data_IF_847946014012
#
_entry.id   IF_847946014012
#
_cell.length_a   1.000
_cell.length_b   1.000
_cell.length_c   1.000
_cell.angle_alpha   90.00
_cell.angle_beta   90.00
_cell.angle_gamma   90.00
#
_symmetry.space_group_name_H-M   'P 1'
#
loop_
_entity.id
_entity.type
_entity.pdbx_description
1 polymer ?
#
# COMPACT_ATOMS: atom_id res chain seq x y z
N UNK A 1 -0.53 30.78 43.27
CA UNK A 1 -0.89 30.61 41.72
C UNK A 1 0.72 29.39 41.44
N UNK A 2 0.37 28.34 40.98
CA UNK A 2 1.82 27.99 40.26
C UNK A 2 1.98 28.36 38.63
N UNK A 3 2.90 28.56 38.43
CA UNK A 3 3.22 28.95 36.77
C UNK A 3 3.08 27.56 36.22
N UNK A 4 1.90 27.62 35.35
CA UNK A 4 2.18 26.50 34.47
C UNK A 4 3.63 25.83 33.57
N UNK A 5 4.29 24.83 33.59
CA UNK A 5 5.50 24.76 32.75
C UNK A 5 5.84 25.31 31.97
N UNK A 6 6.82 25.97 31.14
CA UNK A 6 6.89 26.31 30.04
C UNK A 6 7.20 25.07 29.38
N UNK A 7 6.42 24.17 28.29
CA UNK A 7 7.04 23.50 27.25
C UNK A 7 8.06 24.03 26.77
N UNK A 8 9.28 23.62 26.79
CA UNK A 8 10.33 23.70 26.22
C UNK A 8 10.09 23.82 24.22
N UNK A 9 10.38 24.50 23.81
CA UNK A 9 10.60 24.44 22.33
C UNK A 9 11.04 23.35 21.99
N UNK A 10 10.25 22.21 20.60
CA UNK A 10 10.58 21.18 20.14
C UNK A 10 12.04 21.22 19.46
N UNK A 11 13.17 20.78 19.68
CA UNK A 11 13.98 21.10 18.76
C UNK A 11 14.01 20.87 17.67
N UNK A 12 14.64 22.05 16.69
CA UNK A 12 14.04 21.52 15.27
C UNK A 12 14.69 20.48 14.68
N UNK A 13 13.78 19.38 13.78
CA UNK A 13 14.33 17.99 13.65
C UNK A 13 16.12 18.17 12.73
N UNK A 14 16.90 17.29 12.93
CA UNK A 14 17.70 17.40 12.75
C UNK A 14 17.75 17.58 11.43
N UNK A 15 17.96 18.66 10.51
CA UNK A 15 18.28 19.21 9.15
C UNK A 15 19.70 18.06 8.27
N UNK A 16 20.05 17.47 8.97
CA UNK A 16 21.08 16.57 9.03
C UNK A 16 20.56 15.16 8.91
N UNK A 17 20.60 14.65 7.87
CA UNK A 17 20.58 13.23 7.68
C UNK A 17 21.65 12.29 7.36
N UNK A 18 21.96 11.26 8.36
CA UNK A 18 23.03 10.33 7.56
C UNK A 18 22.66 9.31 6.24
N UNK A 19 23.14 9.51 5.54
CA UNK A 19 23.31 8.40 4.43
C UNK A 19 23.72 7.14 4.41
N UNK A 20 24.79 7.01 5.29
CA UNK A 20 25.40 5.75 5.88
C UNK A 20 24.28 4.72 6.06
N UNK A 21 23.88 5.06 7.54
CA UNK A 21 22.48 4.08 8.11
C UNK A 21 21.32 4.23 7.07
N UNK A 22 20.97 5.36 6.19
CA UNK A 22 19.81 5.27 5.29
C UNK A 22 19.56 3.53 4.85
N UNK A 23 18.04 3.78 5.23
CA UNK A 23 17.28 2.20 4.66
C UNK A 23 16.88 2.63 3.01
N UNK A 24 17.13 4.12 2.58
CA UNK A 24 16.89 3.93 1.24
C UNK A 24 18.28 3.55 -0.13
N UNK A 25 19.44 3.57 0.67
CA UNK A 25 20.43 3.37 -0.03
C UNK A 25 21.41 2.07 0.59
N UNK A 26 21.99 1.58 -0.57
CA UNK A 26 22.71 -0.18 -0.56
C UNK A 26 24.34 0.42 -0.41
N UNK A 27 24.43 0.80 0.51
CA UNK A 27 25.93 0.94 0.67
C UNK A 27 27.04 0.08 1.39
N UNK A 28 26.53 -0.91 1.58
CA UNK A 28 27.05 -1.81 2.56
C UNK A 28 27.37 -3.18 1.31
N UNK A 29 27.00 -3.25 0.74
CA UNK A 29 27.51 -4.19 -0.42
C UNK A 29 28.18 -3.33 -2.34
N UNK A 30 29.48 -3.24 -1.60
CA UNK A 30 29.59 -2.06 -2.78
C UNK A 30 30.86 -3.59 -3.97
N UNK A 31 30.71 -3.00 -5.14
CA UNK A 31 31.17 -3.69 -6.16
C UNK A 31 32.25 -4.56 -5.83
N UNK A 32 32.52 -5.46 -5.91
CA UNK A 32 34.07 -6.40 -5.79
C UNK A 32 34.80 -6.66 -7.17
N UNK A 33 35.79 -6.95 -7.05
CA UNK A 33 36.37 -7.27 -7.98
C UNK A 33 36.05 -8.73 -8.53
N UNK A 34 35.00 -9.77 -7.79
CA UNK A 34 34.82 -10.58 -7.66
C UNK A 34 33.03 -10.67 -8.87
N UNK A 35 32.85 -9.56 -8.39
CA UNK A 35 31.73 -9.02 -8.78
C UNK A 35 31.64 -9.06 -10.17
N UNK A 36 32.27 -8.19 -10.53
CA UNK A 36 32.83 -7.64 -12.11
C UNK A 36 33.46 -8.77 -12.97
N UNK A 37 33.86 -10.32 -12.51
CA UNK A 37 34.49 -11.57 -13.26
C UNK A 37 33.16 -12.24 -13.20
N UNK A 38 32.28 -12.27 -11.99
CA UNK A 38 31.01 -12.87 -12.58
C UNK A 38 30.58 -12.40 -13.48
N UNK A 39 30.04 -10.99 -13.16
CA UNK A 39 29.14 -10.52 -14.17
C UNK A 39 29.95 -10.58 -15.91
N UNK A 40 30.82 -10.53 -15.89
CA UNK A 40 31.65 -10.70 -17.01
C UNK A 40 31.02 -12.44 -17.96
N UNK A 41 31.70 -12.92 -16.33
CA UNK A 41 31.92 -14.63 -16.96
C UNK A 41 30.40 -14.57 -17.15
N UNK A 42 29.09 -14.79 -16.32
CA UNK A 42 27.77 -15.28 -16.32
C UNK A 42 27.05 -14.51 -17.45
N UNK A 43 27.78 -13.40 -18.07
CA UNK A 43 26.61 -12.43 -18.58
C UNK A 43 25.69 -12.94 -20.22
N UNK A 44 26.44 -14.01 -21.03
CA UNK A 44 25.67 -14.83 -21.66
C UNK A 44 24.62 -15.90 -21.38
N UNK A 45 24.52 -16.51 -20.06
CA UNK A 45 23.54 -16.78 -19.35
C UNK A 45 22.75 -15.79 -18.96
N UNK A 46 23.10 -14.66 -18.37
CA UNK A 46 21.99 -13.54 -18.01
C UNK A 46 21.19 -12.97 -19.23
N UNK A 47 21.70 -12.99 -20.14
CA UNK A 47 20.79 -12.77 -22.10
C UNK A 47 19.83 -14.18 -22.15
N UNK A 48 20.03 -15.19 -22.03
CA UNK A 48 19.30 -16.50 -22.25
C UNK A 48 18.43 -16.22 -21.18
N UNK A 49 18.77 -15.87 -19.35
CA UNK A 49 17.95 -15.83 -18.53
C UNK A 49 16.88 -14.93 -18.45
N UNK A 50 17.39 -13.69 -19.06
CA UNK A 50 16.35 -12.22 -19.31
C UNK A 50 15.52 -12.71 -20.47
N UNK A 51 16.10 -13.46 -21.49
CA UNK A 51 14.87 -14.06 -22.78
C UNK A 51 13.82 -14.88 -22.03
N UNK A 52 14.16 -16.03 -21.52
CA UNK A 52 13.35 -16.93 -21.02
C UNK A 52 12.35 -16.21 -20.07
N UNK A 53 12.59 -15.53 -18.94
CA UNK A 53 11.92 -14.60 -18.20
C UNK A 53 10.97 -13.63 -18.80
N UNK A 54 11.33 -12.79 -19.23
CA UNK A 54 10.53 -11.87 -20.65
C UNK A 54 9.49 -12.69 -21.56
N UNK A 55 9.53 -13.92 -21.98
CA UNK A 55 8.90 -14.93 -22.68
C UNK A 55 8.18 -14.76 -21.79
N UNK A 56 7.70 -15.93 -20.59
CA UNK A 56 7.20 -15.97 -19.10
C UNK A 56 6.35 -14.72 -19.04
N UNK A 57 6.74 -13.67 -18.86
CA UNK A 57 6.11 -12.30 -18.39
C UNK A 57 4.75 -12.27 -19.91
N UNK A 58 5.76 -12.05 -20.86
CA UNK A 58 4.66 -12.21 -21.94
C UNK A 58 3.41 -13.38 -22.24
N UNK A 59 3.94 -14.44 -21.89
CA UNK A 59 2.52 -15.23 -21.67
C UNK A 59 1.68 -14.99 -20.62
N UNK A 60 2.33 -14.59 -19.48
CA UNK A 60 1.28 -14.06 -18.32
C UNK A 60 0.16 -13.22 -18.88
N UNK A 61 1.37 -11.69 -19.87
CA UNK A 61 0.15 -10.76 -19.96
C UNK A 61 -1.03 -10.89 -21.21
N UNK A 62 -0.19 -11.87 -22.11
CA UNK A 62 -1.36 -12.12 -22.69
C UNK A 62 -2.41 -13.13 -22.36
N UNK A 63 -2.31 -13.94 -21.52
CA UNK A 63 -3.83 -15.17 -20.61
C UNK A 63 -4.17 -14.04 -20.17
N UNK A 64 -3.71 -13.00 -19.01
CA UNK A 64 -4.11 -12.00 -18.45
C UNK A 64 -4.86 -10.72 -18.89
N UNK A 65 -4.55 -10.54 -20.35
CA UNK A 65 -4.73 -9.57 -21.62
C UNK A 65 -6.42 -10.03 -21.87
N UNK A 66 -6.11 -11.33 -22.05
CA UNK A 66 -7.46 -12.06 -22.81
C UNK A 66 -8.10 -12.60 -21.34
N UNK A 67 -8.48 -13.04 -20.47
CA UNK A 67 -8.57 -12.92 -19.09
C UNK A 67 -9.59 -11.44 -19.01
N UNK A 68 -9.16 -10.89 -19.10
CA UNK A 68 -9.75 -9.01 -18.61
C UNK A 68 -10.26 -8.86 -19.78
N UNK A 69 -9.80 -9.11 -20.92
CA UNK A 69 -10.53 -8.64 -22.49
C UNK A 69 -12.14 -8.09 -22.13
N UNK A 70 -12.58 -6.77 -22.54
CA UNK A 70 -13.93 -6.44 -22.45
C UNK A 70 -14.75 -6.45 -21.14
N UNK A 71 -13.65 -6.44 -20.09
CA UNK A 71 -14.23 -7.05 -18.44
C UNK A 71 -13.93 -5.39 -17.76
N UNK A 72 -15.33 -4.79 -17.00
CA UNK A 72 -15.44 -3.72 -16.19
C UNK A 72 -14.66 -4.25 -15.05
N UNK A 73 -13.75 -3.24 -14.73
CA UNK A 73 -12.66 -3.48 -13.85
C UNK A 73 -13.48 -3.09 -12.04
N UNK A 74 -14.75 -2.90 -12.02
CA UNK A 74 -15.82 -2.64 -10.50
C UNK A 74 -16.26 -3.43 -10.42
N UNK A 75 -16.47 -5.05 -11.54
CA UNK A 75 -17.17 -5.57 -11.50
C UNK A 75 -16.18 -6.97 -11.09
N UNK A 76 -16.64 -8.12 -10.44
CA UNK A 76 -15.89 -9.36 -10.18
C UNK A 76 -15.84 -10.27 -11.40
N UNK A 77 -14.40 -10.85 -11.47
CA UNK A 77 -14.16 -11.43 -12.65
C UNK A 77 -14.92 -12.73 -12.95
N UNK A 78 -15.52 -13.13 -14.10
CA UNK A 78 -16.70 -14.48 -13.92
C UNK A 78 -15.40 -15.76 -13.85
N UNK A 79 -15.88 -16.52 -13.30
CA UNK A 79 -15.16 -18.06 -12.54
C UNK A 79 -14.63 -18.73 -13.22
N UNK A 80 -14.26 -18.91 -14.60
CA UNK A 80 -13.39 -18.91 -15.88
C UNK A 80 -12.38 -18.60 -16.00
N UNK A 81 -12.56 -17.08 -15.76
CA UNK A 81 -11.24 -15.54 -16.24
C UNK A 81 -10.42 -16.16 -15.28
N UNK A 82 -10.92 -15.78 -14.17
CA UNK A 82 -10.43 -15.39 -13.21
C UNK A 82 -9.57 -17.11 -12.38
N UNK A 83 -9.82 -18.48 -12.70
CA UNK A 83 -9.25 -19.47 -13.11
C UNK A 83 -8.09 -19.06 -14.10
N UNK A 84 -8.09 -18.53 -15.02
CA UNK A 84 -7.19 -18.41 -16.12
C UNK A 84 -5.79 -17.54 -15.46
N UNK A 85 -6.22 -16.75 -14.55
CA UNK A 85 -5.23 -16.15 -13.69
C UNK A 85 -4.43 -16.94 -12.73
N UNK A 86 -5.51 -17.48 -11.85
CA UNK A 86 -4.94 -18.37 -11.14
C UNK A 86 -3.75 -19.61 -11.96
N UNK A 87 -4.31 -19.85 -12.85
CA UNK A 87 -3.22 -20.62 -13.46
C UNK A 87 -2.21 -20.22 -14.31
N UNK A 88 -1.96 -18.93 -14.90
CA UNK A 88 -1.43 -18.36 -15.49
C UNK A 88 0.13 -17.70 -14.03
N UNK A 89 -0.53 -17.39 -12.79
CA UNK A 89 0.60 -16.61 -11.89
C UNK A 89 1.26 -17.94 -11.80
N UNK A 90 1.10 -19.01 -11.59
CA UNK A 90 2.77 -20.59 -11.46
C UNK A 90 3.67 -20.41 -12.56
N UNK A 91 3.52 -19.29 -13.58
CA UNK A 91 4.56 -19.66 -14.43
C UNK A 91 5.34 -17.54 -13.91
N UNK A 92 4.84 -17.34 -13.00
CA UNK A 92 5.39 -16.25 -12.33
C UNK A 92 7.43 -17.05 -11.14
N UNK A 93 6.85 -18.32 -11.16
CA UNK A 93 8.43 -18.68 -10.57
C UNK A 93 8.80 -18.96 -11.55
N UNK A 94 8.97 -19.25 -12.89
CA UNK A 94 9.75 -19.47 -13.82
C UNK A 94 10.32 -18.16 -14.02
N UNK A 95 9.68 -16.84 -13.59
CA UNK A 95 10.37 -15.69 -13.59
C UNK A 95 11.48 -15.41 -12.32
N UNK A 96 10.93 -16.21 -10.92
CA UNK A 96 11.82 -15.85 -10.07
C UNK A 96 13.25 -17.04 -10.42
N UNK A 97 13.29 -17.87 -11.08
CA UNK A 97 14.27 -18.93 -10.85
C UNK A 97 15.11 -18.26 -12.36
N UNK A 98 14.64 -17.58 -13.19
CA UNK A 98 15.82 -16.94 -14.61
C UNK A 98 16.50 -15.73 -13.53
N UNK A 99 15.14 -14.94 -12.21
CA UNK A 99 16.35 -14.21 -11.66
C UNK A 99 16.76 -15.04 -10.79
N UNK A 100 17.46 -16.20 -10.84
CA UNK A 100 18.43 -17.17 -9.81
C UNK A 100 17.50 -17.35 -8.09
N UNK A 101 16.73 -16.97 -8.06
CA UNK A 101 15.44 -17.73 -7.10
C UNK A 101 15.62 -19.00 -7.14
N UNK A 102 16.55 -19.91 -6.43
CA UNK A 102 16.04 -21.26 -6.72
C UNK A 102 15.71 -21.57 -5.38
N UNK A 103 15.85 -21.16 -4.20
CA UNK A 103 15.49 -21.42 -3.35
C UNK A 103 14.28 -20.66 -2.89
N UNK A 104 12.94 -21.02 -3.31
CA UNK A 104 11.97 -19.66 -2.20
C UNK A 104 11.26 -20.93 -1.20
N UNK A 105 11.22 -20.30 0.36
CA UNK A 105 10.39 -20.66 1.02
C UNK A 105 9.61 -20.45 1.25
N UNK A 106 8.24 -20.47 2.20
CA UNK A 106 6.77 -19.99 1.70
C UNK A 106 6.63 -21.32 3.56
N UNK A 107 6.45 -20.00 4.41
CA UNK A 107 5.62 -20.63 5.86
C UNK A 107 4.15 -19.79 6.05
N UNK A 108 3.42 -20.97 6.64
CA UNK A 108 2.30 -20.88 7.05
C UNK A 108 1.23 -20.03 6.41
N UNK A 109 1.09 -20.83 5.13
CA UNK A 109 0.32 -21.02 3.56
C UNK A 109 -0.73 -21.20 4.19
N UNK A 110 -1.56 -21.63 4.98
CA UNK A 110 -2.82 -21.68 5.48
C UNK A 110 -3.16 -20.52 6.38
N UNK A 111 -2.73 -19.81 6.67
CA UNK A 111 -2.99 -18.28 7.06
C UNK A 111 -3.70 -17.44 6.16
N UNK A 112 -3.21 -17.81 4.62
CA UNK A 112 -4.27 -17.10 3.47
C UNK A 112 -5.92 -17.40 3.47
N UNK A 113 -5.96 -18.67 3.92
CA UNK A 113 -7.45 -19.06 3.45
C UNK A 113 -8.02 -18.43 5.23
N UNK A 114 -7.49 -18.42 6.30
CA UNK A 114 -7.71 -17.72 6.96
C UNK A 114 -7.99 -16.41 7.27
N UNK A 115 -7.47 -15.49 6.65
CA UNK A 115 -7.57 -13.75 6.15
C UNK A 115 -8.76 -14.17 5.47
N UNK A 116 -9.28 -14.92 4.14
CA UNK A 116 -10.11 -14.67 3.15
C UNK A 116 -11.33 -14.92 3.86
N UNK A 117 -11.38 -16.03 4.85
CA UNK A 117 -12.22 -16.19 5.55
C UNK A 117 -13.11 -15.05 6.16
N UNK A 118 -12.05 -14.27 6.84
CA UNK A 118 -12.26 -13.14 7.91
C UNK A 118 -12.26 -11.61 7.03
N UNK A 119 -12.63 -11.80 5.98
CA UNK A 119 -11.87 -10.63 4.81
C UNK A 119 -11.63 -9.39 4.69
N UNK A 120 -10.08 -10.10 5.45
CA UNK A 120 -9.09 -8.78 5.63
C UNK A 120 -8.29 -8.56 4.69
N UNK A 121 -7.00 -7.72 4.46
CA UNK A 121 -6.40 -7.05 3.84
C UNK A 121 -5.12 -7.47 4.11
N UNK A 122 -4.29 -8.02 2.91
CA UNK A 122 -2.87 -8.50 3.36
C UNK A 122 -1.60 -7.57 3.42
N UNK A 123 -0.93 -7.35 4.16
CA UNK A 123 0.09 -6.19 3.95
C UNK A 123 1.14 -7.24 3.79
N UNK A 124 2.12 -5.82 3.72
CA UNK A 124 3.23 -6.80 3.68
C UNK A 124 4.47 -5.88 3.28
N UNK A 125 5.90 -5.98 4.15
CA UNK A 125 7.06 -5.21 4.19
C UNK A 125 7.58 -4.99 2.66
N UNK A 126 8.32 -4.12 2.31
CA UNK A 126 8.75 -3.80 0.98
C UNK A 126 10.15 -3.35 0.45
N UNK A 127 10.35 -4.80 -0.21
CA UNK A 127 11.94 -4.12 0.15
C UNK A 127 12.06 -4.17 -1.35
N UNK A 128 11.88 -5.16 -2.58
CA UNK A 128 12.08 -5.01 -4.08
C UNK A 128 10.83 -5.08 -4.90
N UNK A 129 11.08 -4.76 -6.33
CA UNK A 129 9.99 -4.44 -7.43
C UNK A 129 9.25 -6.36 -6.89
N UNK A 130 10.58 -7.03 -6.80
CA UNK A 130 9.80 -8.52 -6.68
C UNK A 130 9.13 -9.23 -5.75
N UNK A 131 8.22 -8.24 -5.09
CA UNK A 131 7.48 -8.66 -3.91
C UNK A 131 5.82 -8.39 -4.18
N UNK A 132 5.67 -7.93 -5.34
CA UNK A 132 4.21 -8.32 -6.05
C UNK A 132 4.48 -8.98 -6.90
N UNK A 133 5.57 -9.76 -7.84
CA UNK A 133 5.34 -10.95 -8.14
C UNK A 133 5.08 -12.09 -7.28
N UNK A 134 6.21 -11.95 -6.17
CA UNK A 134 5.78 -13.04 -4.81
C UNK A 134 4.14 -12.76 -4.33
N UNK A 135 3.73 -11.99 -3.92
CA UNK A 135 2.47 -12.18 -3.80
C UNK A 135 1.10 -12.60 -4.84
N UNK A 136 1.60 -12.17 -5.96
CA UNK A 136 1.12 -12.32 -7.59
C UNK A 136 0.72 -14.02 -7.50
N UNK A 137 2.13 -14.63 -7.43
CA UNK A 137 2.15 -15.85 -7.07
C UNK A 137 1.59 -16.86 -5.86
N UNK A 138 1.64 -15.87 -5.16
CA UNK A 138 0.83 -16.72 -4.04
C UNK A 138 -0.47 -17.33 -4.02
N UNK A 139 -1.02 -15.84 -4.18
CA UNK A 139 -2.29 -15.53 -4.05
C UNK A 139 -3.10 -14.60 -5.08
N UNK A 140 -2.52 -14.28 -6.18
CA UNK A 140 -3.10 -13.33 -6.86
C UNK A 140 -3.89 -12.31 -6.68
N UNK A 141 -3.63 -11.29 -5.47
CA UNK A 141 -4.69 -9.90 -5.24
C UNK A 141 -4.42 -9.21 -5.82
N UNK A 142 -5.87 -8.84 -5.10
CA UNK A 142 -6.06 -6.84 -5.89
C UNK A 142 -5.11 -5.79 -5.28
N UNK A 143 -4.04 -5.54 -5.83
CA UNK A 143 -3.23 -4.59 -5.65
C UNK A 143 -3.89 -3.63 -5.35
N UNK A 144 -3.19 -2.20 -4.37
CA UNK A 144 -2.95 -1.17 -4.59
C UNK A 144 -1.82 -0.52 -5.22
N UNK A 145 -2.05 0.07 -6.24
CA UNK A 145 -1.36 0.98 -6.80
C UNK A 145 -1.43 2.40 -7.38
N UNK A 146 -0.57 3.16 -7.26
CA UNK A 146 -0.75 4.42 -8.32
C UNK A 146 -1.15 4.30 -9.96
N UNK A 147 -2.21 5.58 -10.22
CA UNK A 147 -2.23 5.31 -11.85
C UNK A 147 -1.52 5.55 -13.11
N UNK A 148 -0.53 6.30 -12.07
CA UNK A 148 0.77 5.62 -13.22
C UNK A 148 1.06 4.28 -13.49
N UNK A 149 0.99 3.06 -12.64
CA UNK A 149 0.87 1.91 -13.16
C UNK A 149 -0.02 1.20 -14.09
N UNK A 150 -1.29 1.73 -14.51
CA UNK A 150 -2.09 1.46 -15.53
C UNK A 150 -1.49 1.80 -16.62
N UNK A 151 -0.56 2.32 -17.07
CA UNK A 151 0.50 2.93 -18.48
C UNK A 151 1.33 2.20 -18.56
N UNK A 152 1.76 1.52 -17.97
CA UNK A 152 2.97 0.48 -18.55
C UNK A 152 3.11 -0.17 -18.93
N UNK A 153 4.49 -0.88 -20.23
CA UNK A 153 3.81 -1.59 -21.14
C UNK A 153 4.14 -3.02 -20.09
N UNK A 154 2.81 -4.18 -20.66
CA UNK A 154 3.38 -5.64 -20.06
C UNK A 154 2.01 -5.31 -18.69
N UNK A 155 2.75 -4.85 -17.61
CA UNK A 155 2.05 -4.85 -16.16
C UNK A 155 1.02 -4.18 -16.53
N UNK A 156 0.45 -3.24 -17.05
CA UNK A 156 -0.99 -2.92 -17.00
C UNK A 156 -1.59 -3.62 -17.42
N UNK A 157 -1.66 -4.82 -17.90
CA UNK A 157 -2.15 -6.18 -18.07
C UNK A 157 -2.59 -6.91 -17.09
N UNK A 158 -1.77 -7.15 -16.84
CA UNK A 158 -1.69 -8.08 -14.80
C UNK A 158 -2.40 -7.48 -14.09
N UNK A 159 -2.26 -5.67 -14.14
CA UNK A 159 -2.81 -5.04 -12.79
C UNK A 159 -4.34 -4.87 -12.89
N UNK A 160 -4.35 -4.05 -14.31
CA UNK A 160 -6.05 -4.80 -14.50
C UNK A 160 -6.67 -5.85 -14.57
N UNK A 161 -5.82 -7.66 -14.70
CA UNK A 161 -6.39 -8.63 -14.66
C UNK A 161 -6.70 -8.98 -13.18
N UNK A 162 -5.62 -8.57 -12.58
CA UNK A 162 -6.08 -8.66 -10.59
C UNK A 162 -6.72 -8.01 -10.27
N UNK A 163 -7.22 -6.81 -10.85
CA UNK A 163 -8.50 -6.20 -10.70
C UNK A 163 -7.69 -4.93 -9.44
N UNK A 164 -6.64 -4.06 -9.71
CA UNK A 164 -5.96 -3.68 -9.07
C UNK A 164 -6.93 -1.74 -8.62
N UNK A 165 -7.03 -1.92 -7.23
CA UNK A 165 -7.32 -0.53 -7.15
C UNK A 165 -6.46 0.73 -7.41
N UNK A 166 -6.92 1.51 -8.12
CA UNK A 166 -6.19 2.29 -8.65
C UNK A 166 -6.26 4.14 -7.94
N UNK A 167 -5.07 4.39 -6.78
CA UNK A 167 -4.74 5.50 -5.95
C UNK A 167 -5.20 6.79 -7.19
N UNK A 168 -5.83 7.57 -7.31
CA UNK A 168 -6.23 9.06 -7.81
C UNK A 168 -5.30 9.53 -7.31
N UNK A 169 -4.20 10.39 -8.26
CA UNK A 169 -3.14 11.22 -8.66
C UNK A 169 -4.03 12.17 -7.85
N UNK A 170 -2.76 12.38 -6.32
CA UNK A 170 -3.14 13.76 -5.73
C UNK A 170 -3.62 15.01 -6.04
N UNK A 171 -4.44 15.56 -6.37
CA UNK A 171 -4.51 16.72 -6.98
C UNK A 171 -3.58 17.49 -6.42
N UNK A 172 -2.70 18.23 -7.90
CA UNK A 172 -1.31 18.39 -7.33
C UNK A 172 -1.87 19.95 -5.95
N UNK A 173 -1.29 20.11 -5.22
CA UNK A 173 -1.49 21.03 -4.41
C UNK A 173 -1.25 22.42 -4.69
N UNK A 174 -2.29 23.18 -5.36
CA UNK A 174 -2.04 24.38 -5.91
C UNK A 174 -2.00 25.25 -4.77
N UNK A 175 -1.03 25.85 -4.30
CA UNK A 175 -0.23 26.58 -3.26
C UNK A 175 -1.74 27.55 -3.07
N UNK A 176 -2.50 27.47 -1.99
CA UNK A 176 -3.28 28.58 -1.56
C UNK A 176 -2.61 29.57 -1.70
N UNK A 177 -3.27 31.10 -2.08
CA UNK A 177 -2.69 32.65 -2.74
C UNK A 177 -2.19 32.53 -0.82
N UNK A 178 -1.03 33.28 -0.78
CA UNK A 178 -0.88 33.94 0.24
C UNK A 178 -1.88 34.56 0.82
N UNK A 179 -2.53 34.08 1.92
CA UNK A 179 -3.44 34.75 2.72
C UNK A 179 -2.67 36.15 3.47
N UNK A 180 -3.48 37.41 2.94
CA UNK A 180 -2.92 38.13 3.12
C UNK A 180 -2.92 39.06 4.76
N UNK A 181 -1.71 38.99 5.38
CA UNK A 181 -2.01 38.68 7.32
C UNK A 181 -2.82 39.96 7.85
N UNK A 182 -3.58 40.72 7.00
CA UNK A 182 -5.24 41.66 7.22
C UNK A 182 -6.26 40.61 7.53
N UNK A 183 -6.44 39.43 7.43
CA UNK A 183 -7.46 38.96 7.71
C UNK A 183 -7.43 37.77 8.94
N UNK A 184 -6.41 37.55 9.57
CA UNK A 184 -5.76 36.76 10.81
C UNK A 184 -6.07 37.57 12.26
N UNK A 185 -6.30 39.03 11.98
CA UNK A 185 -6.61 39.78 13.29
C UNK A 185 -8.31 39.63 13.58
N UNK A 186 -9.46 39.27 12.46
CA UNK A 186 -10.79 39.63 12.50
C UNK A 186 -11.25 38.33 13.44
N UNK A 187 -10.79 37.63 13.65
CA UNK A 187 -11.56 35.75 13.81
C UNK A 187 -11.09 35.85 15.10
N UNK A 188 -10.32 36.73 16.13
CA UNK A 188 -9.53 36.31 17.92
C UNK A 188 -10.66 36.95 18.49
N UNK A 189 -12.30 37.03 18.53
CA UNK A 189 -12.97 36.96 19.77
C UNK A 189 -13.11 36.21 20.72
N UNK A 190 -13.42 36.33 21.80
CA UNK A 190 -13.22 35.00 22.65
C UNK A 190 -15.03 34.88 23.14
N UNK A 191 -15.51 33.55 22.17
CA UNK A 191 -17.06 33.11 22.54
C UNK A 191 -17.14 32.38 23.79
N UNK A 192 -17.89 33.22 25.23
CA UNK A 192 -18.10 32.54 26.33
C UNK A 192 -18.91 31.58 26.22
N UNK A 193 -18.41 30.35 26.52
CA UNK A 193 -19.77 29.30 26.48
C UNK A 193 -19.67 28.96 27.50
N UNK A 194 -21.64 29.50 28.13
CA UNK A 194 -21.85 28.81 29.44
C UNK A 194 -22.15 27.02 29.50
N UNK A 195 -21.07 26.82 30.39
CA UNK A 195 -21.31 25.44 30.79
C UNK A 195 -22.57 25.16 32.00
N UNK A 196 -23.45 24.60 30.96
CA UNK A 196 -24.69 23.86 31.40
C UNK A 196 -23.85 22.51 32.01
N UNK A 197 -24.08 22.10 32.93
CA UNK A 197 -24.04 20.34 33.37
C UNK A 197 -25.43 19.65 33.43
N UNK A 198 -25.06 18.39 32.74
CA UNK A 198 -26.16 17.29 32.37
C UNK A 198 -25.22 16.97 33.60
N UNK A 199 -26.19 15.85 33.88
CA UNK A 199 -26.60 14.72 35.13
C UNK A 199 -26.19 13.59 34.53
N UNK A 200 -25.56 12.56 35.45
CA UNK A 200 -25.09 11.09 35.12
C UNK A 200 -26.18 10.13 34.61
N UNK A 201 -26.40 9.26 34.41
CA UNK A 201 -27.01 8.36 34.14
C UNK A 201 -26.81 7.13 35.45
N UNK A 202 -27.75 6.31 35.96
CA UNK A 202 -27.53 5.61 36.85
C UNK A 202 -27.04 3.83 36.09
N UNK A 203 -26.43 2.95 37.33
CA UNK A 203 -25.74 1.69 36.17
C UNK A 203 -27.17 1.00 36.27
N UNK A 204 -26.20 0.36 35.92
CA UNK A 204 -27.51 -0.95 35.30
C UNK A 204 -27.94 -2.63 36.56
N UNK A 205 -28.41 -2.51 36.45
CA UNK A 205 -29.52 -3.80 36.96
C UNK A 205 -29.40 -5.22 36.58
N UNK A 206 -28.16 -5.99 37.42
CA UNK A 206 -28.40 -7.43 36.48
C UNK A 206 -29.63 -8.09 36.78
N UNK A 207 -29.94 -8.60 35.94
CA UNK A 207 -31.52 -10.15 36.14
C UNK A 207 -31.18 -11.18 35.34
N UNK A 208 -31.10 -12.44 35.63
CA UNK A 208 -30.82 -13.75 34.88
C UNK A 208 -31.69 -14.34 34.55
N UNK A 209 -31.23 -15.09 33.76
CA UNK A 209 -31.92 -16.21 33.08
C UNK A 209 -34.00 -16.60 33.17
N UNK A 210 -33.95 -16.52 31.93
CA UNK A 210 -34.59 -17.88 31.65
C UNK A 210 -35.50 -18.18 30.02
N UNK A 211 -34.96 -19.16 29.55
CA UNK A 211 -35.78 -19.51 27.76
C UNK A 211 -36.83 -20.50 28.65
N UNK A 212 -37.45 -21.12 27.19
CA UNK A 212 -38.03 -20.46 25.70
C UNK A 212 -39.55 -20.73 25.29
N UNK A 213 -40.28 -19.87 24.76
CA UNK A 213 -41.08 -21.06 24.13
C UNK A 213 -41.55 -20.52 22.43
N UNK A 214 -41.67 -20.95 22.15
CA UNK A 214 -42.43 -21.38 20.40
C UNK A 214 -43.70 -21.34 20.28
N UNK A 215 -43.79 -20.92 18.71
CA UNK A 215 -45.00 -21.13 18.04
C UNK A 215 -45.87 -19.48 17.27
N UNK A 216 -45.73 -19.71 16.35
CA UNK A 216 -46.06 -20.32 15.17
C UNK A 216 -47.26 -19.05 14.39
N UNK A 217 -46.85 -18.93 13.10
CA UNK A 217 -47.69 -18.97 11.97
C UNK A 217 -48.74 -17.28 11.50
N UNK A 218 -48.78 -17.35 10.14
CA UNK A 218 -49.38 -16.73 9.80
C UNK A 218 -50.33 -15.45 9.30
N UNK A 219 -50.34 -15.07 8.45
CA UNK A 219 -51.70 -13.89 8.07
C UNK A 219 -50.82 -13.00 6.78
N UNK A 220 -51.01 -13.28 5.59
CA UNK A 220 -51.13 -12.50 3.99
C UNK A 220 -51.81 -10.98 4.54
N UNK A 221 -51.12 -10.57 3.02
CA UNK A 221 -51.76 -9.84 1.82
C UNK A 221 -52.62 -8.27 1.94
N UNK A 222 -52.08 -7.53 1.73
CA UNK A 222 -53.10 -6.53 0.65
C UNK A 222 -52.10 -5.15 0.14
N UNK A 223 -52.27 -4.95 -1.16
CA UNK A 223 -52.19 -4.71 -2.07
C UNK A 223 -53.25 -3.38 -1.89
N UNK A 224 -53.84 -1.97 -2.00
CA UNK A 224 -54.83 -1.82 -3.56
C UNK A 224 -54.23 -0.82 -4.48
N UNK A 225 -54.45 -1.44 -5.53
CA UNK A 225 -53.94 -0.76 -7.26
C UNK A 225 -55.28 0.72 -7.02
N UNK A 226 -54.58 1.72 -8.02
CA UNK A 226 -55.43 2.28 -8.85
C UNK A 226 -56.20 3.39 -8.80
N UNK A 227 -56.03 4.59 -9.13
CA UNK A 227 -56.76 5.38 -10.13
C UNK A 227 -56.19 6.30 -10.88
N UNK A 228 -56.08 6.83 -11.97
CA UNK A 228 -55.84 7.72 -12.80
C UNK A 228 -57.27 8.55 -12.97
N UNK A 229 -56.44 9.84 -13.87
CA UNK A 229 -57.26 10.86 -14.31
C UNK A 229 -56.70 12.39 -13.62
N UNK A 230 -57.01 13.91 -14.35
CA UNK A 230 -57.31 14.04 -15.54
C UNK A 230 -56.41 15.43 -15.65
N UNK A 231 -56.20 15.85 -17.25
CA UNK A 231 -55.51 16.50 -17.57
C UNK A 231 -55.77 18.11 -17.40
N UNK A 232 -55.18 18.95 -17.46
CA UNK A 232 -55.43 20.62 -16.88
C UNK A 232 -54.15 21.00 -17.82
N UNK A 233 -54.49 21.71 -19.02
CA UNK A 233 -53.87 22.64 -19.56
C UNK A 233 -53.38 24.06 -18.76
N UNK A 234 -51.87 24.13 -18.36
CA UNK A 234 -51.11 25.40 -17.77
C UNK A 234 -50.17 26.11 -18.52
N UNK A 235 -50.31 26.68 -18.98
CA UNK A 235 -48.90 27.62 -19.18
C UNK A 235 -47.75 27.31 -19.13
N UNK A 236 -46.57 27.52 -19.74
CA UNK A 236 -45.00 26.91 -19.55
C UNK A 236 -44.48 28.37 -18.96
N UNK A 237 -44.11 28.49 -17.69
CA UNK A 237 -43.13 29.84 -17.33
C UNK A 237 -42.28 28.85 -17.27
N UNK A 238 -41.39 29.74 -18.27
CA UNK A 238 -39.61 29.25 -18.14
C UNK A 238 -38.67 29.60 -17.16
N UNK A 239 -38.86 28.55 -16.48
CA UNK A 239 -37.78 28.25 -15.26
C UNK A 239 -36.71 28.48 -15.44
N UNK A 240 -36.10 29.29 -14.75
CA UNK A 240 -33.88 29.79 -14.78
C UNK A 240 -33.60 28.68 -14.86
N UNK A 241 -32.79 28.39 -15.95
CA UNK A 241 -31.72 27.26 -16.15
C UNK A 241 -31.03 26.74 -14.47
N UNK A 242 -31.45 25.92 -13.92
CA UNK A 242 -30.34 25.41 -13.27
C UNK A 242 -29.05 25.37 -13.38
N UNK A 243 -28.03 26.40 -13.13
CA UNK A 243 -26.73 25.57 -13.23
C UNK A 243 -26.32 24.56 -12.91
N UNK A 244 -26.26 23.40 -14.00
CA UNK A 244 -25.33 22.21 -13.42
C UNK A 244 -24.64 22.24 -12.30
N UNK A 245 -24.73 21.48 -11.16
CA UNK A 245 -23.93 21.20 -9.88
C UNK A 245 -22.67 20.49 -10.65
N UNK A 246 -21.45 21.07 -9.91
CA UNK A 246 -20.59 20.95 -10.93
C UNK A 246 -20.14 19.20 -10.37
N UNK A 247 -19.65 18.29 -11.03
CA UNK A 247 -19.48 16.92 -10.54
C UNK A 247 -18.99 16.90 -9.58
N UNK A 248 -19.06 15.69 -8.25
CA UNK A 248 -18.28 15.73 -6.53
C UNK A 248 -17.00 15.48 -7.24
N UNK A 249 -16.52 15.91 -6.39
CA UNK A 249 -14.73 15.87 -6.58
C UNK A 249 -14.14 14.40 -6.38
N UNK A 250 -13.47 13.41 -7.01
CA UNK A 250 -13.29 12.42 -7.31
C UNK A 250 -12.90 11.44 -5.85
N UNK A 251 -13.31 10.38 -5.68
CA UNK A 251 -13.32 9.97 -4.51
C UNK A 251 -12.19 9.23 -4.00
N UNK A 252 -11.77 9.75 -2.79
CA UNK A 252 -10.88 9.70 -1.97
C UNK A 252 -9.73 8.43 -1.57
N UNK A 253 -8.82 8.19 -1.75
CA UNK A 253 -8.02 7.06 -1.68
C UNK A 253 -8.92 5.72 -0.49
N UNK A 254 -8.87 6.36 0.49
CA UNK A 254 -9.67 5.89 1.50
C UNK A 254 -10.86 5.00 0.97
N UNK A 255 -11.85 6.41 0.17
CA UNK A 255 -13.09 5.73 0.28
C UNK A 255 -13.24 5.05 -0.77
N UNK A 256 -12.40 4.32 -2.08
CA UNK A 256 -12.46 3.63 -2.92
C UNK A 256 -11.64 2.44 -2.73
N UNK A 257 -10.98 2.24 -1.40
CA UNK A 257 -10.50 0.82 -0.76
C UNK A 257 -11.73 0.53 0.33
N UNK A 258 -12.25 1.77 0.88
CA UNK A 258 -13.88 1.04 1.52
C UNK A 258 -14.32 0.76 0.94
N UNK A 259 -15.20 1.06 -0.22
CA UNK A 259 -16.05 0.48 -1.17
C UNK A 259 -15.89 -0.41 -1.77
N UNK A 260 -14.15 -0.66 -1.73
CA UNK A 260 -13.95 -2.46 -2.46
C UNK A 260 -14.26 -3.50 -1.20
N UNK A 261 -13.59 -3.06 -0.28
CA UNK A 261 -13.59 -3.78 1.17
C UNK A 261 -14.61 -4.07 1.95
N UNK A 262 -16.19 -3.03 1.55
CA UNK A 262 -17.20 -3.17 1.84
C UNK A 262 -18.15 -3.94 0.92
N UNK A 263 -17.47 -4.13 -0.35
CA UNK A 263 -18.46 -4.74 -1.24
C UNK A 263 -18.80 -6.54 -0.78
N UNK A 264 -19.75 -6.65 -0.56
CA UNK A 264 -20.72 -7.83 -0.43
C UNK A 264 -19.84 -9.10 -1.11
N UNK A 265 -19.46 -9.24 -2.45
CA UNK A 265 -18.70 -9.46 -3.03
C UNK A 265 -17.25 -9.88 -2.54
N UNK A 266 -16.79 -9.01 -1.64
CA UNK A 266 -15.29 -9.28 -1.26
C UNK A 266 -15.18 -10.57 -0.40
N UNK A 267 -13.90 -10.98 -1.34
CA UNK A 267 -13.13 -12.37 -0.73
C UNK A 267 -14.18 -13.50 -0.74
N UNK A 268 -15.28 -13.06 -1.43
CA UNK A 268 -16.41 -14.35 -1.90
C UNK A 268 -15.97 -14.68 -2.97
N UNK A 269 -16.15 -16.54 -3.24
CA UNK A 269 -16.05 -17.12 -4.80
C UNK A 269 -17.03 -16.48 -5.93
N UNK A 270 -15.78 -16.36 -6.37
CA UNK A 270 -16.72 -15.38 -7.72
C UNK A 270 -16.58 -14.31 -7.73
N UNK A 271 -16.04 -13.84 -6.45
CA UNK A 271 -16.11 -11.95 -6.12
C UNK A 271 -14.97 -11.25 -6.47
N UNK A 272 -14.51 -9.95 -5.45
CA UNK A 272 -13.13 -9.47 -5.65
C UNK A 272 -12.24 -10.09 -4.89
N UNK A 273 -10.73 -10.60 -5.53
CA UNK A 273 -9.95 -11.07 -4.54
C UNK A 273 -9.44 -9.88 -3.51
N UNK A 274 -8.87 -10.99 -2.50
CA UNK A 274 -7.81 -9.99 -1.37
C UNK A 274 -7.52 -9.37 -1.96
N UNK A 275 -7.60 -7.48 -1.09
CA UNK A 275 -6.92 -6.82 -1.11
C UNK A 275 -5.53 -6.43 -0.63
N UNK A 276 -4.41 -6.12 -0.99
CA UNK A 276 -2.68 -6.27 -0.80
C UNK A 276 -2.15 -4.67 -0.97
N UNK A 277 -1.72 -4.50 0.07
CA UNK A 277 -0.92 -3.18 0.42
C UNK A 277 0.59 -3.18 0.65
N UNK A 278 1.10 -2.28 0.44
CA UNK A 278 2.92 -2.20 1.30
C UNK A 278 2.37 -1.17 2.54
N UNK A 279 2.67 -1.35 3.51
CA UNK A 279 2.21 -0.18 4.05
C UNK A 279 3.64 0.92 4.51
N UNK A 280 4.84 0.50 3.99
CA UNK A 280 5.49 1.52 4.26
C UNK A 280 6.04 2.34 2.63
N UNK A 281 4.93 2.18 1.96
CA UNK A 281 4.69 2.66 0.80
C UNK A 281 5.95 3.07 -0.22
N UNK A 282 7.06 2.36 -0.61
CA UNK A 282 8.11 2.93 -1.00
C UNK A 282 9.26 1.40 -0.36
N UNK A 283 9.56 0.83 -1.50
CA UNK A 283 11.17 -0.29 -1.11
C UNK A 283 11.75 0.43 -0.31
N UNK A 284 12.48 -0.18 0.88
CA UNK A 284 13.69 -0.19 1.63
C UNK A 284 14.77 -1.47 1.50
N UNK A 285 15.87 -1.06 2.30
CA UNK A 285 16.97 -1.95 2.15
C UNK A 285 16.78 -3.67 3.25
N UNK A 286 15.28 -3.72 3.47
CA UNK A 286 15.46 -4.51 4.52
C UNK A 286 15.77 -4.75 5.56
N UNK A 287 16.59 -3.78 6.04
CA UNK A 287 17.44 -3.80 7.38
C UNK A 287 16.76 -3.38 8.44
N UNK A 288 15.53 -2.54 8.12
CA UNK A 288 14.85 -1.79 9.11
C UNK A 288 13.47 -1.60 8.54
N UNK A 289 12.51 -1.89 9.17
CA UNK A 289 11.19 -1.66 8.68
C UNK A 289 10.65 0.23 9.50
N UNK A 290 10.31 0.57 7.63
CA UNK A 290 9.75 1.95 7.71
C UNK A 290 8.62 2.48 8.62
N UNK A 291 8.50 3.21 8.90
CA UNK A 291 6.73 3.83 9.69
C UNK A 291 5.54 3.55 8.74
N UNK A 292 4.71 2.97 8.80
CA UNK A 292 3.55 2.59 8.02
C UNK A 292 2.60 4.05 8.20
N UNK A 293 2.23 4.33 7.09
CA UNK A 293 1.17 4.76 6.37
C UNK A 293 -0.48 3.79 7.34
N UNK A 294 -1.01 4.63 7.47
CA UNK A 294 -2.34 4.60 8.24
C UNK A 294 -3.38 3.46 7.14
N UNK A 295 -2.96 3.49 5.51
CA UNK A 295 -4.16 3.35 4.88
C UNK A 295 -4.33 2.11 4.43
N UNK A 296 -4.14 1.43 4.98
CA UNK A 296 -4.70 -0.33 4.82
C UNK A 296 -5.25 -0.52 6.81
N UNK A 297 -4.81 0.55 7.90
CA UNK A 297 -5.48 0.44 9.02
C UNK A 297 -7.00 0.83 9.26
N UNK A 298 -6.84 2.54 8.38
CA UNK A 298 -8.56 3.34 8.25
C UNK A 298 -9.73 2.25 7.95
N UNK A 299 -9.11 0.95 7.38
CA UNK A 299 -10.05 -0.11 6.96
C UNK A 299 -11.00 -0.99 7.74
N UNK A 300 -9.95 -0.39 9.46
CA UNK A 300 -10.88 -1.45 10.13
C UNK A 300 -11.28 -2.82 10.04
N UNK A 301 -10.66 -3.38 9.15
CA UNK A 301 -10.32 -4.94 8.25
C UNK A 301 -9.13 -5.75 9.50
N UNK A 302 -9.23 -7.10 9.62
CA UNK A 302 -8.42 -8.21 10.05
C UNK A 302 -6.86 -7.54 9.03
N UNK A 303 -6.09 -7.61 9.62
CA UNK A 303 -4.73 -7.84 8.70
C UNK A 303 -4.25 -8.98 8.04
N UNK A 304 -3.82 -9.48 7.12
CA UNK A 304 -2.57 -10.57 7.26
C UNK A 304 -1.26 -10.03 6.92
N UNK A 305 -0.37 -10.17 7.75
CA UNK A 305 1.19 -9.66 7.60
C UNK A 305 2.07 -10.78 7.21
N UNK A 306 2.50 -10.49 5.73
CA UNK A 306 3.44 -11.11 4.89
C UNK A 306 4.89 -10.59 4.97
N UNK A 307 5.44 -11.49 5.75
CA UNK A 307 7.08 -10.83 5.88
C UNK A 307 7.83 -11.60 4.55
N UNK A 308 8.45 -10.72 3.61
CA UNK A 308 9.48 -11.05 2.30
C UNK A 308 10.69 -10.61 2.99
N UNK A 309 11.45 -11.80 2.97
CA UNK A 309 12.77 -11.83 3.22
C UNK A 309 13.64 -12.15 2.20
N UNK A 310 15.03 -11.40 1.69
CA UNK A 310 15.98 -12.06 0.54
C UNK A 310 17.07 -11.71 1.34
N UNK A 311 17.83 -12.77 1.02
CA UNK A 311 19.35 -13.21 0.90
C UNK A 311 20.09 -12.42 0.74
N UNK A 312 20.56 -11.41 1.12
CA UNK A 312 21.85 -10.41 1.05
C UNK A 312 23.14 -10.49 1.74
N UNK A 313 23.91 -11.33 2.00
CA UNK A 313 25.17 -11.53 2.62
C UNK A 313 26.30 -11.07 1.54
N UNK A 314 25.87 -11.34 0.32
CA UNK A 314 26.42 -11.00 -0.72
C UNK A 314 25.98 -9.96 -1.43
N UNK A 315 24.49 -9.92 -2.23
CA UNK A 315 23.95 -8.69 -2.76
C UNK A 315 23.04 -8.76 -2.20
N UNK A 316 22.10 -7.73 -1.95
CA UNK A 316 21.13 -7.31 -1.40
C UNK A 316 20.31 -6.62 -2.63
N UNK A 317 19.33 -7.82 -2.82
CA UNK A 317 18.20 -8.01 -3.90
C UNK A 317 17.00 -6.28 -3.69
N UNK A 318 17.22 -5.74 -3.21
CA UNK A 318 16.37 -4.47 -2.41
C UNK A 318 16.49 -3.43 -3.76
N UNK A 319 15.23 -3.14 -4.37
CA UNK A 319 15.44 -1.63 -4.90
C UNK A 319 15.24 -0.28 -4.60
N UNK A 320 16.26 0.15 -4.14
CA UNK A 320 17.14 1.16 -3.32
C UNK A 320 16.99 2.23 -4.30
N UNK A 321 17.86 3.67 -4.12
CA UNK A 321 18.24 4.58 -4.79
C UNK A 321 19.33 4.50 -5.17
N UNK A 322 19.05 3.64 -6.40
CA UNK A 322 20.77 2.84 -7.26
C UNK A 322 20.17 3.05 -8.72
N UNK A 323 21.59 3.02 -9.40
CA UNK A 323 21.25 2.26 -10.98
C UNK A 323 20.64 1.15 -10.93
N UNK A 324 19.52 1.34 -11.52
CA UNK A 324 18.40 0.03 -11.84
C UNK A 324 18.85 -0.88 -13.38
N UNK A 325 19.30 -0.34 -13.87
CA UNK A 325 20.05 -1.12 -14.80
C UNK A 325 21.18 -2.29 -14.60
N UNK A 326 21.92 -1.27 -13.60
CA UNK A 326 23.22 -2.11 -12.97
C UNK A 326 22.93 -3.21 -11.63
N UNK A 327 21.69 -2.90 -10.54
CA UNK A 327 21.01 -3.50 -9.92
C UNK A 327 20.60 -4.75 -10.74
N UNK A 328 19.53 -4.57 -11.82
CA UNK A 328 19.49 -5.77 -12.01
C UNK A 328 20.26 -6.14 -13.05
N UNK A 329 21.54 -6.04 -13.66
CA UNK A 329 22.76 -7.36 -14.03
C UNK A 329 23.23 -7.67 -12.90
N UNK A 330 23.52 -7.53 -11.80
CA UNK A 330 23.90 -7.59 -10.43
C UNK A 330 23.20 -8.56 -9.49
N UNK A 331 21.68 -8.84 -9.80
CA UNK A 331 20.72 -9.93 -9.39
C UNK A 331 20.35 -10.83 -10.72
N UNK A 332 20.46 -10.29 -11.73
CA UNK A 332 20.07 -11.40 -13.04
C UNK A 332 21.75 -12.79 -12.71
N UNK A 333 23.32 -12.33 -12.53
CA UNK A 333 24.30 -12.45 -12.38
C UNK A 333 24.37 -13.48 -10.85
N UNK A 334 23.71 -13.34 -9.91
CA UNK A 334 24.21 -14.40 -9.37
C UNK A 334 23.75 -15.80 -9.23
N UNK A 335 24.52 -16.75 -9.15
CA UNK A 335 24.43 -17.94 -8.86
C UNK A 335 22.99 -18.33 -8.38
N UNK A 336 23.10 -17.99 -7.08
CA UNK A 336 21.26 -18.31 -6.31
C UNK A 336 21.03 -17.20 -5.37
N UNK A 337 19.69 -16.75 -5.85
CA UNK A 337 19.30 -16.02 -4.55
C UNK A 337 18.13 -16.95 -3.64
N UNK A 338 17.70 -16.59 -2.66
CA UNK A 338 17.08 -16.88 -2.10
C UNK A 338 16.19 -15.70 -1.34
N UNK A 339 14.80 -16.07 -1.06
CA UNK A 339 13.87 -15.96 -0.83
C UNK A 339 12.77 -16.52 0.47
N UNK A 340 12.69 -15.94 1.54
CA UNK A 340 11.66 -16.60 2.53
C UNK A 340 10.34 -15.87 2.13
N UNK A 341 9.85 -16.39 2.75
CA UNK A 341 7.83 -15.95 2.60
C UNK A 341 7.10 -16.46 3.80
N UNK A 342 7.01 -15.85 5.10
CA UNK A 342 6.30 -16.14 6.10
C UNK A 342 5.11 -15.20 6.31
N UNK A 343 3.82 -16.09 6.36
CA UNK A 343 2.42 -15.51 6.19
C UNK A 343 2.71 -15.58 7.64
N UNK A 344 2.43 -14.78 8.79
CA UNK A 344 1.61 -14.90 9.90
C UNK A 344 0.42 -14.88 10.38
N UNK A 345 -0.07 -15.28 11.02
CA UNK A 345 -1.37 -15.63 11.94
C UNK A 345 -2.58 -13.93 11.53
N UNK A 346 -3.47 -14.01 10.99
CA UNK A 346 -4.38 -13.06 10.97
C UNK A 346 -4.05 -12.15 12.02
N UNK A 347 -4.36 -10.91 12.11
CA UNK A 347 -4.05 -10.30 13.02
C UNK A 347 -5.65 -8.81 12.93
N UNK A 348 -6.10 -9.71 14.58
CA UNK A 348 -7.51 -8.62 14.59
C UNK A 348 -7.39 -7.37 15.76
N UNK A 349 -7.88 -6.24 14.92
CA UNK A 349 -7.56 -5.00 15.59
C UNK A 349 -8.25 -5.36 17.03
N UNK A 350 -8.30 -4.39 17.96
CA UNK A 350 -8.68 -4.32 19.12
C UNK A 350 -9.27 -3.35 19.05
N UNK A 351 -10.94 -2.94 19.99
CA UNK A 351 -11.22 -1.83 20.00
C UNK A 351 -10.36 -0.45 20.30
N UNK A 352 -9.61 -0.25 20.59
CA UNK A 352 -8.75 1.05 21.05
C UNK A 352 -7.66 1.43 19.58
N UNK A 353 -7.51 -0.03 18.85
CA UNK A 353 -6.90 0.11 17.63
C UNK A 353 -7.44 0.56 16.26
N UNK A 354 -9.11 -0.11 16.35
CA UNK A 354 -10.08 0.26 15.86
C UNK A 354 -10.56 1.78 15.67
N UNK A 355 -10.34 2.32 16.75
CA UNK A 355 -10.58 4.13 17.70
C UNK A 355 -9.43 4.54 16.57
N UNK A 356 -8.14 3.78 16.84
CA UNK A 356 -7.16 4.66 16.05
C UNK A 356 -6.06 3.81 15.53
N UNK A 357 -5.95 4.41 14.03
CA UNK A 357 -5.80 2.84 13.02
C UNK A 357 -4.37 3.71 12.83
N UNK A 358 -3.57 4.90 13.60
CA UNK A 358 -2.11 4.90 13.93
C UNK A 358 -1.88 4.16 15.02
N UNK A 359 -2.44 3.37 15.93
CA UNK A 359 -2.11 2.61 17.20
C UNK A 359 -1.95 1.18 16.32
N UNK A 360 -2.83 0.82 15.62
CA UNK A 360 -3.34 -0.04 14.93
C UNK A 360 -1.69 -0.54 14.08
N UNK A 361 -1.57 0.42 13.23
CA UNK A 361 -0.59 0.24 12.27
C UNK A 361 1.02 0.27 12.76
N UNK A 362 1.12 0.93 14.42
CA UNK A 362 2.26 0.63 15.28
C UNK A 362 2.42 -0.37 15.76
N UNK A 363 1.35 -1.43 16.26
CA UNK A 363 1.27 -2.29 17.07
C UNK A 363 1.68 -3.55 15.41
N UNK A 364 1.29 -3.49 14.83
CA UNK A 364 1.30 -4.56 13.74
C UNK A 364 2.58 -4.60 12.77
N UNK A 365 3.20 -2.82 12.62
CA UNK A 365 4.64 -3.01 12.54
C UNK A 365 5.24 -3.49 12.93
N UNK A 366 5.44 -3.42 15.01
CA UNK A 366 6.21 -4.55 16.11
C UNK A 366 6.07 -6.00 15.72
N UNK A 367 4.72 -6.31 15.19
CA UNK A 367 4.55 -7.65 15.21
C UNK A 367 5.41 -8.13 14.25
N UNK A 368 5.17 -6.89 12.77
CA UNK A 368 6.28 -7.13 11.50
C UNK A 368 7.61 -7.33 11.65
N UNK A 369 7.77 -6.51 12.62
CA UNK A 369 9.67 -6.22 12.73
C UNK A 369 10.44 -7.50 13.59
N UNK A 370 9.88 -8.22 14.66
CA UNK A 370 9.91 -9.26 15.06
C UNK A 370 10.09 -10.52 14.47
N UNK A 371 8.72 -10.80 13.37
CA UNK A 371 8.91 -11.96 12.91
C UNK A 371 10.01 -12.04 11.43
N UNK A 372 10.34 -10.63 11.37
CA UNK A 372 11.83 -10.40 10.40
C UNK A 372 12.82 -10.60 10.60
N UNK A 373 13.57 -10.14 12.24
CA UNK A 373 14.56 -10.15 13.21
C UNK A 373 14.74 -8.63 13.00
N UNK A 374 14.59 -7.51 12.40
CA UNK A 374 14.55 -6.23 11.86
C UNK A 374 14.61 -5.65 12.83
N UNK A 375 14.71 -4.03 13.28
CA UNK A 375 14.40 -3.14 14.15
C UNK A 375 13.41 -1.99 13.49
N UNK A 376 12.54 -1.55 14.01
CA UNK A 376 11.73 -0.13 13.37
C UNK A 376 12.47 0.76 13.40
N UNK A 377 12.83 1.35 12.07
CA UNK A 377 13.27 2.68 11.83
C UNK A 377 12.23 3.98 12.16
N UNK A 378 12.94 5.37 12.37
CA UNK A 378 12.61 6.78 12.29
C UNK A 378 11.76 6.92 11.04
N UNK A 379 12.66 6.89 10.05
CA UNK A 379 12.07 7.00 8.70
C UNK A 379 11.19 5.98 8.07
N UNK A 380 10.16 7.10 7.48
CA UNK A 380 9.21 6.87 6.57
C UNK A 380 9.12 6.98 4.93
N UNK A 381 8.42 6.85 4.38
CA UNK A 381 8.29 7.15 2.74
C UNK A 381 8.78 8.76 2.16
N UNK A 382 8.61 9.49 3.32
CA UNK A 382 8.62 11.08 2.73
C UNK A 382 10.15 11.21 2.77
N UNK A 383 10.96 10.70 3.58
CA UNK A 383 11.94 10.37 3.56
C UNK A 383 12.94 10.00 2.19
N UNK A 384 12.51 9.02 1.66
CA UNK A 384 12.75 8.54 0.52
C UNK A 384 12.47 9.71 -0.54
N UNK A 385 11.49 10.06 -0.57
CA UNK A 385 10.69 10.88 -1.38
C UNK A 385 12.41 12.59 -1.66
N UNK A 386 12.13 12.73 -0.77
CA UNK A 386 12.78 14.03 0.04
C UNK A 386 14.50 13.58 -0.71
N UNK A 387 15.16 12.63 -0.37
CA UNK A 387 16.32 12.28 -0.84
C UNK A 387 16.37 12.14 -2.69
N UNK A 388 15.22 11.05 -3.16
CA UNK A 388 15.25 11.33 -4.68
C UNK A 388 14.91 12.65 -5.11
N UNK A 389 13.97 13.72 -4.89
CA UNK A 389 14.06 14.80 -5.40
C UNK A 389 15.20 15.72 -4.86
N UNK A 390 15.73 15.43 -4.01
CA UNK A 390 17.49 15.72 -3.87
C UNK A 390 18.63 15.08 -4.56
N UNK A 391 18.19 14.25 -5.88
CA UNK A 391 19.12 13.59 -6.70
C UNK A 391 19.88 12.85 -5.95
N UNK A 392 19.62 12.08 -4.92
CA UNK A 392 20.71 11.63 -3.64
C UNK A 392 20.42 9.71 -4.47
N UNK A 393 21.65 9.20 -4.83
CA UNK A 393 21.34 7.92 -4.89
C UNK A 393 23.09 6.90 -4.78
N UNK A 394 22.70 5.77 -4.62
CA UNK A 394 24.40 5.20 -4.23
C UNK A 394 24.79 4.92 -5.70
N UNK A 395 26.32 5.67 -5.38
CA UNK A 395 27.54 5.77 -6.73
C UNK A 395 27.41 4.06 -7.51
N UNK A 396 28.08 4.40 -8.39
CA UNK A 396 27.52 2.96 -9.36
C UNK A 396 28.31 1.70 -8.83
N UNK A 397 29.16 1.61 -7.97
CA UNK A 397 29.66 0.41 -7.11
C UNK A 397 28.68 0.45 -5.99
N UNK A 398 27.71 1.01 -5.36
CA UNK A 398 27.37 1.22 -4.01
C UNK A 398 28.17 1.44 -2.73
N UNK A 399 29.82 2.45 -3.44
CA UNK A 399 30.52 2.57 -2.09
C UNK A 399 30.08 3.64 -1.02
N UNK A 400 29.20 4.45 -1.89
CA UNK A 400 29.17 5.82 -1.01
C UNK A 400 27.80 6.44 -1.97
N UNK A 401 27.28 7.29 -1.29
CA UNK A 401 25.92 8.47 -1.59
C UNK A 401 26.64 9.15 -2.52
N UNK A 402 25.88 9.33 -3.58
CA UNK A 402 26.48 10.81 -4.26
C UNK A 402 25.03 11.93 -4.84
N UNK A 403 25.22 12.95 -4.90
CA UNK A 403 24.46 13.66 -5.25
C UNK A 403 24.64 14.92 -5.93
N UNK A 404 24.07 16.04 -6.24
CA UNK A 404 24.20 16.96 -6.84
C UNK A 404 25.28 17.96 -6.05
N UNK A 405 26.48 18.62 -6.51
CA UNK A 405 27.57 19.56 -5.89
C UNK A 405 26.46 20.26 -4.41
N UNK A 406 27.50 20.40 -3.34
CA UNK A 406 26.70 20.61 -2.11
C UNK A 406 25.67 20.17 -1.46
N UNK A 407 25.05 19.33 -1.48
CA UNK A 407 24.31 18.33 -1.31
C UNK A 407 24.51 17.40 -0.51
N UNK A 408 25.25 16.56 -0.69
CA UNK A 408 26.02 15.42 -0.29
C UNK A 408 27.37 16.23 0.47
N UNK A 409 27.69 15.96 1.93
CA UNK A 409 29.16 15.82 2.39
C UNK A 409 29.92 15.02 2.33
N UNK A 410 31.13 15.10 2.53
CA UNK A 410 32.37 14.39 2.38
C UNK A 410 32.10 13.39 3.18
N UNK A 411 31.59 13.69 4.77
CA UNK A 411 31.23 12.78 5.60
C UNK A 411 30.05 11.95 5.08
N UNK A 412 29.17 12.00 4.12
CA UNK A 412 28.14 11.14 4.10
C UNK A 412 26.52 11.53 4.90
N UNK A 413 26.55 13.05 4.91
CA UNK A 413 25.62 13.91 5.20
C UNK A 413 24.98 14.29 4.53
N UNK A 414 23.27 14.55 4.01
CA UNK A 414 22.76 15.20 3.65
C UNK A 414 21.96 16.52 4.25
N UNK A 415 21.58 17.53 4.07
CA UNK A 415 20.88 18.43 4.47
C UNK A 415 19.45 18.13 3.36
N UNK A 416 17.83 17.92 4.21
CA UNK A 416 17.33 17.55 3.33
C UNK A 416 15.88 18.38 3.72
N UNK A 417 16.12 19.14 4.95
CA UNK A 417 15.32 20.28 5.26
C UNK A 417 14.43 21.10 4.03
N UNK A 418 14.86 21.31 3.05
CA UNK A 418 14.05 22.08 2.05
C UNK A 418 13.00 20.68 1.54
N UNK A 419 13.51 19.64 0.88
CA UNK A 419 13.07 18.73 0.47
C UNK A 419 11.81 17.85 1.16
N UNK A 420 12.30 18.03 2.55
CA UNK A 420 11.00 17.49 3.52
C UNK A 420 10.03 18.33 3.36
N UNK A 421 10.09 19.16 3.62
CA UNK A 421 8.74 20.67 3.50
C UNK A 421 7.75 20.46 2.25
N UNK A 422 7.98 20.10 1.47
CA UNK A 422 7.56 19.76 -0.27
C UNK A 422 6.97 18.22 -0.09
N UNK A 423 7.47 17.73 0.54
CA UNK A 423 7.08 15.56 0.43
C UNK A 423 5.46 16.08 1.04
#
# INVERSE_FOLDING_TARGET
MAEAPSLAPIPPEPTRYDLHDSPFLELRNPLTAFDVCRIIFLFPIAIVRSFIGCMALCVIAAINTFAAYNHPIDQPLAPWRRNLILASKELVVVVFWMLGFLNIQVHGHENIARAIQLKGVVIFNHVAWLDAFALVWLMAPSGVAKAFNAHLPVIKHAVRALQTVYLPDAPRRTRPPPVKASAVAAAAAPVAVKAEALPLPPPPHTKSLSSPQTLSAAGQQRQPQGQQEAAGDGVAAEAPAVAAAAPPPPPGMTEVLLQRVNDPRYCERGGFPVVVMAPEAVCSSGRGLLQFRTGAFVLGRPVLPVLLKYSNTVFNPAWTLQNDLFHYLRLITQWSNALEITILPPYTPSPEELASPRLFADNVRLVMAEGLGVPCVEQSGDHFYALYKAGIRASFGGSKAVGPPGVVSEEGFADLGPHMRDS
#
